data_IF_659723996273
#
_entry.id   IF_659723996273
#
_cell.length_a   1.000
_cell.length_b   1.000
_cell.length_c   1.000
_cell.angle_alpha   90.00
_cell.angle_beta   90.00
_cell.angle_gamma   90.00
#
_symmetry.space_group_name_H-M   'P 1'
#
loop_
_entity.id
_entity.type
_entity.pdbx_description
1 polymer ?
#
# COMPACT_ATOMS: atom_id res chain seq x y z
N UNK A 1 -15.31 3.27 9.45
CA UNK A 1 -14.08 2.90 8.66
C UNK A 1 -13.80 1.52 9.97
N UNK A 2 -13.46 0.28 9.13
CA UNK A 2 -13.32 -0.89 9.29
C UNK A 2 -12.25 -0.86 10.95
N UNK A 3 -12.53 -1.95 11.64
CA UNK A 3 -11.98 -2.54 12.73
C UNK A 3 -10.41 -2.97 11.51
N UNK A 4 -9.52 -3.04 12.71
CA UNK A 4 -8.04 -3.53 12.12
C UNK A 4 -8.31 -4.92 11.64
N UNK A 5 -8.18 -5.97 12.06
CA UNK A 5 -8.59 -7.43 11.89
C UNK A 5 -9.60 -7.08 10.74
N UNK A 6 -10.49 -6.44 10.55
CA UNK A 6 -11.58 -6.25 9.29
C UNK A 6 -10.94 -5.86 7.95
N UNK A 7 -9.85 -4.98 8.28
CA UNK A 7 -9.26 -4.34 6.99
C UNK A 7 -8.08 -5.58 6.80
N UNK A 8 -7.67 -6.12 7.72
CA UNK A 8 -6.67 -7.32 7.06
C UNK A 8 -7.72 -8.23 6.36
N UNK A 9 -8.69 -8.48 7.44
CA UNK A 9 -9.38 -9.79 6.21
C UNK A 9 -10.03 -9.71 5.04
N UNK A 10 -10.40 -8.23 4.80
CA UNK A 10 -11.06 -7.95 3.79
C UNK A 10 -9.67 -8.13 2.88
N UNK A 11 -8.62 -7.50 3.00
CA UNK A 11 -7.75 -7.84 1.96
C UNK A 11 -7.31 -9.38 1.46
N UNK A 12 -7.28 -9.83 2.39
CA UNK A 12 -7.16 -11.22 2.28
C UNK A 12 -8.06 -11.78 1.19
N UNK A 13 -9.36 -11.94 1.38
CA UNK A 13 -10.46 -12.09 0.69
C UNK A 13 -10.13 -11.57 -0.79
N UNK A 14 -9.87 -10.26 -0.75
CA UNK A 14 -9.80 -9.76 -2.05
C UNK A 14 -8.24 -9.89 -2.82
N UNK A 15 -7.41 -10.12 -2.31
CA UNK A 15 -5.96 -11.35 -2.52
C UNK A 15 -6.38 -12.71 -3.27
N UNK A 16 -7.16 -13.51 -2.64
CA UNK A 16 -8.00 -14.66 -2.88
C UNK A 16 -9.21 -14.51 -4.25
N UNK A 17 -9.34 -13.17 -4.34
CA UNK A 17 -10.29 -13.07 -5.90
C UNK A 17 -10.17 -13.20 -6.74
N UNK A 18 -10.75 -14.03 -7.99
CA UNK A 18 -10.84 -13.87 -9.09
C UNK A 18 -10.38 -12.58 -10.05
N UNK A 19 -9.58 -12.21 -10.69
CA UNK A 19 -9.36 -10.95 -11.00
C UNK A 19 -10.62 -10.80 -12.07
N UNK A 20 -10.78 -11.39 -13.02
CA UNK A 20 -11.99 -11.20 -14.32
C UNK A 20 -13.40 -10.85 -13.67
N UNK A 21 -13.62 -11.49 -12.93
CA UNK A 21 -14.60 -11.60 -12.31
C UNK A 21 -15.10 -10.67 -10.93
N UNK A 22 -14.14 -10.60 -10.09
CA UNK A 22 -14.31 -10.01 -8.81
C UNK A 22 -14.87 -11.14 -7.91
N UNK A 23 -14.92 -12.62 -8.10
CA UNK A 23 -15.55 -13.60 -7.44
C UNK A 23 -14.26 -13.87 -6.05
N UNK A 24 -14.76 -14.11 -5.03
CA UNK A 24 -13.73 -14.78 -3.88
C UNK A 24 -14.66 -16.03 -3.51
N UNK A 25 -14.23 -17.15 -3.01
CA UNK A 25 -15.32 -17.93 -2.66
C UNK A 25 -13.53 -18.99 -1.62
N UNK A 26 -12.93 -18.30 -0.78
CA UNK A 26 -12.38 -18.09 0.09
C UNK A 26 -12.52 -19.34 1.44
N UNK A 27 -12.42 -20.37 1.99
CA UNK A 27 -12.37 -20.87 2.61
C UNK A 27 -11.91 -20.34 4.55
N UNK A 28 -13.19 -20.35 5.29
CA UNK A 28 -12.64 -19.85 6.52
C UNK A 28 -11.42 -19.90 7.36
N UNK A 29 -10.85 -21.44 6.89
CA UNK A 29 -9.79 -22.42 7.43
C UNK A 29 -8.69 -21.65 6.79
N UNK A 30 -8.45 -21.42 5.38
CA UNK A 30 -7.56 -20.54 4.42
C UNK A 30 -7.84 -19.40 4.71
N UNK A 31 -8.64 -18.55 5.03
CA UNK A 31 -8.39 -16.84 6.10
C UNK A 31 -8.05 -17.31 6.92
N UNK A 32 -7.88 -18.25 7.81
CA UNK A 32 -7.81 -17.97 9.25
C UNK A 32 -5.52 -18.18 8.98
N UNK A 33 -5.35 -19.07 8.09
CA UNK A 33 -3.95 -19.73 7.97
C UNK A 33 -3.74 -18.50 6.93
N UNK A 34 -4.32 -17.76 5.88
CA UNK A 34 -3.66 -16.40 5.48
C UNK A 34 -3.44 -14.88 6.03
N UNK A 35 -4.68 -15.12 7.10
CA UNK A 35 -4.24 -13.70 7.77
C UNK A 35 -3.83 -13.94 8.95
N UNK A 36 -3.45 -14.83 9.76
CA UNK A 36 -2.77 -15.10 11.22
C UNK A 36 -4.11 -15.31 12.27
N UNK A 37 -5.56 -14.82 11.65
CA UNK A 37 -6.49 -14.28 12.48
C UNK A 37 -7.37 -15.93 12.67
N UNK A 38 -7.47 -15.95 14.09
CA UNK A 38 -8.41 -17.14 14.63
C UNK A 38 -9.91 -17.59 13.79
N UNK A 39 -9.99 -18.62 13.41
CA UNK A 39 -11.18 -19.01 12.75
C UNK A 39 -12.21 -18.62 13.70
N UNK A 40 -12.98 -19.01 15.14
CA UNK A 40 -13.35 -17.82 16.38
C UNK A 40 -13.70 -16.42 15.62
N UNK A 41 -12.51 -15.74 15.60
CA UNK A 41 -12.69 -13.96 15.46
C UNK A 41 -13.05 -13.95 13.85
N UNK A 42 -12.58 -15.11 12.98
CA UNK A 42 -13.48 -14.73 11.51
C UNK A 42 -14.96 -14.81 11.37
N UNK A 43 -15.27 -15.97 12.53
CA UNK A 43 -16.80 -16.12 12.57
C UNK A 43 -17.39 -14.88 12.92
N UNK A 44 -16.35 -14.06 14.18
CA UNK A 44 -17.40 -12.79 14.52
C UNK A 44 -17.34 -11.88 13.96
N UNK A 45 -16.17 -11.08 13.12
CA UNK A 45 -15.71 -10.03 12.43
C UNK A 45 -16.72 -10.43 11.11
N UNK A 46 -16.57 -11.56 10.27
CA UNK A 46 -17.06 -11.37 8.99
C UNK A 46 -18.36 -10.96 9.08
N UNK A 47 -19.38 -11.53 9.96
CA UNK A 47 -21.35 -10.55 9.60
C UNK A 47 -21.11 -8.97 9.56
N UNK A 48 -19.71 -8.70 10.51
CA UNK A 48 -19.69 -7.12 10.55
C UNK A 48 -18.84 -6.51 8.96
N UNK A 49 -18.40 -7.15 8.63
CA UNK A 49 -17.72 -6.78 7.25
C UNK A 49 -18.72 -7.23 5.93
N UNK A 50 -19.46 -7.71 6.20
CA UNK A 50 -20.44 -7.93 5.32
C UNK A 50 -21.45 -6.67 5.14
N UNK A 51 -21.84 -6.39 6.52
CA UNK A 51 -22.68 -5.13 6.66
C UNK A 51 -22.12 -3.85 6.07
N UNK A 52 -20.83 -3.48 6.15
CA UNK A 52 -19.81 -2.54 5.63
C UNK A 52 -20.54 -1.95 4.24
N UNK A 53 -21.03 -2.93 3.36
CA UNK A 53 -20.63 -2.62 1.90
C UNK A 53 -19.80 -2.63 1.00
N UNK A 54 -18.75 -2.93 1.75
CA UNK A 54 -17.80 -3.23 0.94
C UNK A 54 -17.72 -4.13 -0.18
N UNK A 55 -18.22 -5.09 0.17
CA UNK A 55 -18.72 -5.97 -1.20
C UNK A 55 -20.16 -6.04 -1.60
N UNK A 56 -19.65 -5.68 -3.32
CA UNK A 56 -20.90 -5.73 -4.45
C UNK A 56 -21.76 -6.31 -3.96
N UNK A 57 -21.74 -7.67 -3.83
CA UNK A 57 -22.79 -8.56 -3.14
C UNK A 57 -21.91 -9.95 -2.30
N UNK A 58 -22.80 -10.56 -2.05
CA UNK A 58 -22.07 -11.72 -1.25
C UNK A 58 -23.29 -12.81 -0.95
N UNK A 59 -22.90 -13.97 -1.03
CA UNK A 59 -23.88 -15.28 -1.38
C UNK A 59 -23.16 -16.17 -0.35
N UNK A 60 -24.40 -17.30 0.48
CA UNK A 60 -23.94 -18.58 0.73
C UNK A 60 -24.10 -19.35 -0.26
N UNK A 61 -23.31 -20.83 -0.26
CA UNK A 61 -22.87 -21.76 -1.11
C UNK A 61 -22.31 -22.82 -0.24
N UNK A 62 -23.00 -24.17 -0.97
CA UNK A 62 -21.97 -25.29 -0.63
C UNK A 62 -21.52 -25.44 -1.68
N UNK A 63 -19.99 -26.26 -1.53
CA UNK A 63 -18.99 -26.77 -2.33
C UNK A 63 -19.63 -27.77 -3.00
N UNK A 64 -18.10 -28.49 -3.92
CA UNK A 64 -18.94 -29.62 -4.81
C UNK A 64 -18.82 -30.99 -3.36
N UNK A 65 -17.89 -30.61 -2.19
CA UNK A 65 -17.95 -31.73 -0.98
C UNK A 65 -19.03 -31.22 -0.06
N UNK A 66 -19.99 -30.44 -0.72
CA UNK A 66 -20.99 -30.08 0.36
C UNK A 66 -20.88 -28.97 1.72
N UNK A 67 -19.62 -28.65 2.06
CA UNK A 67 -19.17 -27.75 2.95
C UNK A 67 -19.89 -26.56 2.72
N UNK A 68 -20.84 -25.69 3.68
CA UNK A 68 -21.01 -24.15 3.59
C UNK A 68 -19.88 -23.09 3.06
N UNK A 69 -20.23 -22.70 2.08
CA UNK A 69 -19.20 -21.59 1.96
C UNK A 69 -19.70 -20.44 1.85
N UNK A 70 -19.09 -19.22 1.62
CA UNK A 70 -19.60 -17.80 0.99
C UNK A 70 -18.84 -17.03 0.47
N UNK A 71 -19.33 -16.69 -1.44
CA UNK A 71 -19.21 -16.21 -2.05
C UNK A 71 -19.08 -14.55 -2.15
N UNK A 72 -18.20 -13.60 -2.24
CA UNK A 72 -18.30 -12.61 -1.85
C UNK A 72 -17.68 -11.70 -3.41
N UNK A 73 -18.73 -11.16 -3.54
CA UNK A 73 -18.51 -10.00 -4.96
C UNK A 73 -17.29 -8.61 -4.75
N UNK A 74 -16.56 -8.69 -5.53
CA UNK A 74 -15.72 -7.15 -5.22
C UNK A 74 -15.87 -6.53 -6.91
N UNK A 75 -15.67 -5.54 -6.54
CA UNK A 75 -15.25 -4.58 -7.31
C UNK A 75 -14.02 -4.60 -8.04
N UNK A 76 -14.16 -4.99 -9.57
CA UNK A 76 -12.92 -5.17 -10.23
C UNK A 76 -12.25 -4.25 -10.50
N UNK A 77 -12.67 -2.98 -10.77
CA UNK A 77 -11.78 -1.93 -11.19
C UNK A 77 -12.06 -0.74 -9.92
N UNK A 78 -12.07 -0.50 -8.77
CA UNK A 78 -12.29 0.60 -8.16
C UNK A 78 -11.55 1.89 -8.25
N UNK A 79 -12.43 2.85 -7.97
CA UNK A 79 -11.51 3.85 -8.42
C UNK A 79 -10.68 4.34 -7.23
N UNK A 80 -10.73 4.14 -5.98
CA UNK A 80 -9.55 4.26 -4.98
C UNK A 80 -9.51 3.35 -4.78
N UNK A 81 -7.74 2.91 -5.00
CA UNK A 81 -7.58 2.03 -4.25
C UNK A 81 -5.76 1.90 -4.23
N UNK A 82 -5.02 0.85 -3.59
CA UNK A 82 -3.73 0.71 -3.32
C UNK A 82 -2.86 -1.13 -3.53
N UNK A 83 -1.91 -0.76 -4.00
CA UNK A 83 -1.63 -2.26 -4.40
C UNK A 83 -1.16 -3.21 -3.29
N UNK A 84 -0.53 -4.41 -3.10
CA UNK A 84 0.12 -5.40 -2.21
C UNK A 84 0.53 -6.16 -2.26
N UNK A 85 1.81 -6.26 -2.07
CA UNK A 85 2.28 -7.83 -2.47
C UNK A 85 1.97 -8.59 -1.75
N UNK A 86 1.93 -9.68 -1.79
CA UNK A 86 1.57 -11.08 -1.01
C UNK A 86 2.52 -11.37 0.16
N UNK A 87 3.47 -10.68 -0.20
CA UNK A 87 4.87 -10.54 0.94
C UNK A 87 4.51 -10.25 2.09
N UNK A 88 3.27 -8.99 1.99
CA UNK A 88 2.49 -8.36 3.25
C UNK A 88 2.20 -9.37 4.12
N UNK A 89 1.53 -9.97 3.42
CA UNK A 89 0.73 -11.59 4.42
C UNK A 89 1.56 -12.16 5.17
N UNK A 90 2.76 -12.86 4.54
CA UNK A 90 3.45 -13.61 4.93
C UNK A 90 5.06 -12.67 5.94
N UNK A 91 4.79 -11.41 5.95
CA UNK A 91 5.38 -10.77 6.95
C UNK A 91 5.32 -11.30 8.62
N UNK A 92 6.64 -11.91 9.12
CA UNK A 92 6.49 -12.13 10.32
C UNK A 92 6.59 -11.09 11.33
N UNK A 93 7.13 -9.88 10.45
CA UNK A 93 7.41 -9.02 12.05
C UNK A 93 6.51 -7.92 12.46
N UNK A 94 5.27 -8.39 11.68
CA UNK A 94 4.13 -7.67 11.64
C UNK A 94 3.01 -8.66 12.68
N UNK A 95 2.40 -8.47 13.67
CA UNK A 95 1.33 -9.30 13.86
C UNK A 95 0.14 -8.66 13.46
N UNK A 96 -1.14 -9.23 13.12
CA UNK A 96 -2.13 -8.88 12.65
C UNK A 96 -2.79 -7.93 13.16
N UNK A 97 -3.25 -7.35 14.06
CA UNK A 97 -3.28 -6.08 14.40
C UNK A 97 -2.49 -4.58 13.76
N UNK A 98 -1.11 -5.07 14.17
CA UNK A 98 -0.34 -4.17 13.27
C UNK A 98 -0.51 -4.36 11.31
N UNK A 99 -0.53 -4.94 10.91
CA UNK A 99 -0.71 -5.24 9.41
C UNK A 99 -2.29 -4.71 9.12
N UNK A 100 -3.27 -4.83 9.68
CA UNK A 100 -4.86 -4.27 9.25
C UNK A 100 -4.94 -2.96 9.68
N UNK A 101 -4.01 -2.70 11.03
CA UNK A 101 -3.46 -1.02 11.16
C UNK A 101 -2.72 -0.24 10.16
N UNK A 102 -1.63 -0.42 9.25
CA UNK A 102 -0.85 -0.80 8.23
C UNK A 102 -1.81 0.17 7.28
N UNK A 103 -2.67 -1.19 6.61
CA UNK A 103 -3.77 -0.95 5.56
C UNK A 103 -4.54 0.39 5.64
N UNK A 104 -5.04 0.67 7.20
CA UNK A 104 -5.74 2.04 7.46
C UNK A 104 -5.08 2.76 7.26
N UNK A 105 -3.49 3.05 7.89
CA UNK A 105 -3.08 3.87 7.53
C UNK A 105 -2.85 4.40 6.29
N UNK A 106 -2.85 3.57 5.47
CA UNK A 106 -2.85 3.79 3.50
C UNK A 106 -4.11 4.59 3.44
N UNK A 107 -5.15 4.16 3.80
CA UNK A 107 -6.67 5.15 3.69
C UNK A 107 -6.42 6.70 4.15
N UNK A 108 -5.40 6.91 4.89
CA UNK A 108 -4.96 8.44 4.95
C UNK A 108 -4.14 9.07 4.68
N UNK A 109 -3.36 8.80 3.70
CA UNK A 109 -2.05 8.80 3.27
C UNK A 109 -2.39 9.90 2.18
N UNK A 110 -1.63 11.28 2.10
CA UNK A 110 -1.87 11.93 0.62
C UNK A 110 -1.70 11.04 -0.70
N UNK A 111 -2.51 11.26 -2.04
CA UNK A 111 -3.12 10.66 -3.02
C UNK A 111 -1.36 10.60 -3.93
N UNK A 112 -1.42 9.16 -4.32
CA UNK A 112 0.31 9.28 -4.70
C UNK A 112 1.56 9.26 -3.61
N UNK A 113 1.23 9.34 -2.85
CA UNK A 113 2.33 9.57 -1.69
C UNK A 113 2.02 7.81 -0.28
N UNK A 114 2.94 8.36 0.16
CA UNK A 114 3.08 7.73 1.84
C UNK A 114 3.13 8.07 2.77
N UNK A 115 2.80 10.05 2.67
CA UNK A 115 2.44 10.59 3.66
C UNK A 115 1.56 10.62 4.22
N UNK A 116 1.36 10.93 5.21
CA UNK A 116 0.28 10.72 6.63
C UNK A 116 0.38 11.90 6.97
N UNK A 117 -0.54 13.33 6.66
CA UNK A 117 -0.55 14.64 6.71
C UNK A 117 -1.10 14.84 8.03
N UNK A 118 -1.18 14.00 9.16
CA UNK A 118 -1.99 14.12 10.40
C UNK A 118 -0.84 13.89 11.03
N UNK A 119 -0.64 15.00 12.39
CA UNK A 119 -0.66 14.66 13.93
C UNK A 119 -0.52 13.22 14.20
N UNK A 120 -0.27 12.55 15.75
CA UNK A 120 -0.62 11.59 16.17
C UNK A 120 -2.48 11.04 16.82
N UNK A 121 -2.40 12.87 17.53
CA UNK A 121 -3.98 12.84 17.74
C UNK A 121 -4.82 12.78 16.85
N UNK A 122 -4.55 13.39 15.96
CA UNK A 122 -5.87 13.28 14.69
C UNK A 122 -5.98 11.58 13.87
N UNK A 123 -4.50 11.43 13.49
CA UNK A 123 -4.49 9.82 13.89
C UNK A 123 -5.45 8.56 14.67
N UNK A 124 -5.16 8.81 16.06
CA UNK A 124 -5.86 8.43 16.79
C UNK A 124 -7.21 8.49 16.12
N UNK A 125 -7.66 9.63 16.34
CA UNK A 125 -9.05 9.90 16.39
C UNK A 125 -10.03 9.22 15.05
N UNK A 126 -9.10 8.84 13.99
CA UNK A 126 -9.47 8.66 12.10
C UNK A 126 -9.77 7.37 12.62
N UNK A 127 -8.80 7.06 12.96
CA UNK A 127 -8.32 5.84 13.32
C UNK A 127 -9.08 5.09 14.18
N UNK A 128 -10.28 5.49 15.09
CA UNK A 128 -10.72 4.97 16.08
C UNK A 128 -9.88 4.13 16.76
N UNK A 129 -8.79 4.43 17.68
CA UNK A 129 -7.96 3.82 18.40
C UNK A 129 -7.97 4.60 19.46
N UNK A 130 -7.91 4.20 21.07
CA UNK A 130 -7.78 4.28 22.03
C UNK A 130 -6.81 5.45 21.97
N UNK A 131 -6.09 6.58 23.28
CA UNK A 131 -5.88 7.17 23.53
C UNK A 131 -4.47 6.70 24.17
N UNK A 132 -4.40 5.52 25.04
CA UNK A 132 -3.38 4.80 25.68
C UNK A 132 -2.64 3.77 24.62
N UNK A 133 -3.46 3.63 23.35
CA UNK A 133 -2.95 2.56 22.05
C UNK A 133 -1.77 3.22 21.40
N UNK A 134 -0.30 2.14 21.59
CA UNK A 134 0.88 2.14 21.42
C UNK A 134 1.09 1.61 19.72
N UNK A 135 0.27 1.62 18.77
CA UNK A 135 0.26 1.24 17.58
C UNK A 135 1.61 1.82 17.19
N UNK A 136 1.08 2.98 17.29
CA UNK A 136 1.61 4.22 15.79
C UNK A 136 3.64 3.73 16.83
N UNK A 137 3.51 3.96 17.90
CA UNK A 137 4.59 4.07 18.74
C UNK A 137 5.62 2.72 18.02
N UNK A 138 4.69 1.08 18.01
CA UNK A 138 5.71 0.19 17.99
C UNK A 138 5.67 -0.01 16.82
N UNK A 139 5.38 0.34 15.25
CA UNK A 139 5.39 0.55 14.40
C UNK A 139 6.24 1.86 13.66
N UNK A 140 6.74 2.58 14.54
CA UNK A 140 7.88 3.59 14.64
C UNK A 140 9.15 2.76 14.94
N UNK A 141 9.14 2.26 16.00
CA UNK A 141 10.13 1.05 16.04
C UNK A 141 10.77 0.14 15.23
N UNK A 142 9.50 -0.43 14.64
CA UNK A 142 9.82 -1.52 14.00
C UNK A 142 10.43 -0.82 11.89
N UNK A 143 10.34 0.47 12.47
CA UNK A 143 10.55 1.08 10.91
C UNK A 143 9.39 1.43 9.79
N UNK A 144 8.03 0.58 10.07
CA UNK A 144 7.49 0.67 9.20
C UNK A 144 6.42 2.30 9.29
N UNK A 145 6.95 3.02 10.69
CA UNK A 145 6.05 4.27 10.16
C UNK A 145 7.24 5.22 10.60
N UNK A 146 7.59 6.18 9.97
CA UNK A 146 8.67 7.11 10.27
C UNK A 146 8.28 8.41 10.47
N UNK A 147 8.75 8.76 11.52
CA UNK A 147 8.32 10.60 11.61
C UNK A 147 8.57 11.41 11.23
N UNK A 148 7.76 12.51 10.29
CA UNK A 148 8.56 14.00 9.52
C UNK A 148 8.37 15.04 10.44
N UNK A 149 9.33 16.12 10.51
CA UNK A 149 8.78 16.89 11.16
C UNK A 149 7.87 16.87 12.48
N UNK A 150 7.64 17.92 13.76
CA UNK A 150 6.75 17.89 14.49
C UNK A 150 5.27 17.61 13.56
N UNK A 151 4.70 16.91 13.74
CA UNK A 151 3.72 16.39 13.07
C UNK A 151 3.47 15.56 12.06
N UNK A 152 3.99 15.15 11.31
CA UNK A 152 3.88 14.69 9.88
C UNK A 152 4.33 13.02 9.78
N UNK A 153 3.67 11.86 9.29
CA UNK A 153 3.97 10.75 8.96
C UNK A 153 4.22 10.24 7.89
N UNK A 154 5.18 8.68 7.75
CA UNK A 154 5.45 8.23 6.62
C UNK A 154 4.97 6.67 6.40
N UNK A 155 4.58 6.49 5.89
CA UNK A 155 4.02 5.21 5.40
C UNK A 155 5.44 4.04 4.68
N UNK A 156 6.43 3.24 5.48
CA UNK A 156 7.56 2.73 4.93
C UNK A 156 7.46 1.24 5.02
N UNK A 157 6.91 0.96 3.84
CA UNK A 157 6.49 -0.68 3.82
C UNK A 157 6.57 -0.55 2.10
N UNK A 158 7.68 -1.52 2.04
CA UNK A 158 7.93 -2.00 0.86
C UNK A 158 6.97 -2.94 -0.01
N UNK A 159 6.06 -3.45 0.50
CA UNK A 159 4.72 -4.19 0.57
C UNK A 159 3.82 -3.81 -0.36
N UNK A 160 3.29 -2.17 -0.15
CA UNK A 160 2.36 -1.17 -0.61
C UNK A 160 2.67 -0.61 -1.62
N UNK A 161 2.09 -1.10 -2.80
CA UNK A 161 2.93 -0.59 -4.00
C UNK A 161 2.60 0.60 -4.53
N UNK A 162 3.10 1.64 -5.36
CA UNK A 162 2.66 2.65 -5.74
C UNK A 162 2.41 2.04 -7.38
N UNK A 163 3.09 1.08 -7.90
CA UNK A 163 2.99 1.06 -9.14
C UNK A 163 3.01 -0.56 -9.24
N UNK A 164 2.33 -1.34 -10.46
CA UNK A 164 2.31 -2.50 -10.78
C UNK A 164 3.40 -2.51 -11.62
N UNK A 165 4.00 -1.56 -12.38
CA UNK A 165 5.05 -1.89 -13.25
C UNK A 165 6.29 -1.41 -12.33
N UNK A 166 6.77 -2.92 -12.11
CA UNK A 166 8.45 -3.26 -11.72
C UNK A 166 9.15 -2.08 -11.73
N UNK A 167 9.76 -2.03 -12.60
CA UNK A 167 10.70 -0.78 -13.12
C UNK A 167 10.84 0.60 -12.85
N UNK A 168 8.81 1.18 -13.15
CA UNK A 168 9.03 2.09 -12.44
C UNK A 168 8.72 2.09 -11.12
N UNK A 169 8.19 1.02 -10.06
CA UNK A 169 8.29 0.87 -8.58
C UNK A 169 9.41 1.01 -8.26
N UNK A 170 10.71 0.23 -9.33
CA UNK A 170 12.25 0.00 -8.44
C UNK A 170 12.81 1.74 -8.58
N UNK A 171 12.54 2.29 -9.97
CA UNK A 171 12.77 4.01 -9.64
C UNK A 171 12.26 5.05 -8.73
N UNK A 172 11.20 4.52 -8.65
CA UNK A 172 10.58 5.30 -7.70
C UNK A 172 11.27 4.92 -5.66
N UNK A 173 11.06 4.11 -5.75
CA UNK A 173 11.92 3.29 -4.37
C UNK A 173 13.26 4.09 -4.44
N UNK A 174 14.19 4.24 -5.49
CA UNK A 174 15.56 4.74 -5.56
C UNK A 174 15.47 5.89 -4.85
N UNK A 175 14.49 6.77 -5.39
CA UNK A 175 14.00 8.01 -4.77
C UNK A 175 13.75 8.10 -3.65
N UNK A 176 12.76 7.23 -3.39
CA UNK A 176 12.27 7.43 -2.30
C UNK A 176 13.38 7.01 -0.78
N UNK A 177 14.06 6.02 -1.16
CA UNK A 177 15.37 6.18 -0.24
C UNK A 177 15.87 7.20 -0.09
N UNK A 178 16.24 8.08 -1.05
CA UNK A 178 17.06 8.71 -1.39
C UNK A 178 16.74 10.36 0.10
N UNK A 179 15.34 10.18 -0.50
CA UNK A 179 14.59 11.11 0.22
C UNK A 179 14.26 11.02 1.79
N UNK A 180 14.55 9.83 2.04
CA UNK A 180 13.83 8.66 3.69
C UNK A 180 15.61 8.99 4.15
N UNK A 181 16.87 8.57 3.51
CA UNK A 181 18.34 9.13 4.01
C UNK A 181 18.36 9.95 4.45
N UNK A 182 17.83 11.60 4.12
CA UNK A 182 17.69 12.56 3.94
C UNK A 182 16.92 13.68 5.21
N UNK A 183 16.03 12.76 5.55
CA UNK A 183 14.64 12.98 6.50
C UNK A 183 13.97 14.03 5.35
N UNK A 184 14.24 13.83 4.15
CA UNK A 184 13.43 14.61 2.75
C UNK A 184 11.76 13.62 2.53
N UNK A 185 11.07 14.73 2.61
CA UNK A 185 9.46 14.05 2.36
C UNK A 185 9.53 13.39 0.52
N UNK A 186 9.36 12.36 0.60
CA UNK A 186 9.32 11.86 -0.58
C UNK A 186 7.99 12.16 -2.04
N UNK A 187 8.44 12.82 -3.08
CA UNK A 187 7.35 13.45 -3.65
C UNK A 187 6.65 12.41 -4.09
N UNK A 188 5.39 12.57 -4.40
CA UNK A 188 3.99 12.26 -5.07
C UNK A 188 4.67 11.28 -6.32
N UNK A 189 4.15 10.12 -6.10
CA UNK A 189 4.28 9.09 -7.38
C UNK A 189 3.51 9.46 -8.92
N UNK A 190 4.13 10.46 -9.31
CA UNK A 190 4.25 10.29 -11.08
C UNK A 190 4.97 9.75 -11.96
N UNK A 191 3.64 8.69 -12.40
CA UNK A 191 4.29 7.56 -13.70
C UNK A 191 4.77 8.50 -14.69
N UNK A 192 4.78 9.72 -15.24
CA UNK A 192 5.20 10.18 -16.41
C UNK A 192 6.57 10.82 -16.48
N UNK A 193 6.92 11.34 -15.11
CA UNK A 193 7.80 11.63 -14.43
C UNK A 193 9.00 10.58 -14.09
N UNK A 194 8.32 9.31 -13.89
CA UNK A 194 9.05 8.57 -13.58
C UNK A 194 9.84 7.99 -14.55
N UNK A 195 9.40 7.38 -15.86
CA UNK A 195 9.34 6.67 -16.91
C UNK A 195 10.54 7.64 -17.92
N UNK A 196 10.79 9.06 -17.58
CA UNK A 196 11.52 10.04 -17.96
C UNK A 196 12.90 9.76 -17.63
N UNK A 197 13.07 9.91 -16.44
CA UNK A 197 14.09 9.44 -15.35
C UNK A 197 14.31 7.89 -15.89
N UNK A 198 14.18 6.97 -15.94
CA UNK A 198 14.07 5.44 -16.58
C UNK A 198 14.48 5.33 -17.82
N UNK A 199 13.81 6.14 -18.93
CA UNK A 199 14.55 6.25 -20.13
C UNK A 199 15.66 6.94 -20.53
N UNK A 200 16.23 7.75 -19.80
CA UNK A 200 18.00 8.27 -19.64
C UNK A 200 19.07 7.48 -18.71
N UNK A 201 18.59 6.74 -17.78
CA UNK A 201 19.45 6.24 -16.76
C UNK A 201 19.49 4.67 -17.00
N UNK A 202 20.27 3.38 -16.41
CA UNK A 202 20.15 2.48 -16.55
C UNK A 202 19.83 2.48 -15.11
N UNK A 203 18.75 1.42 -14.47
CA UNK A 203 18.71 1.36 -13.11
C UNK A 203 20.12 0.51 -12.40
N UNK A 204 20.80 -0.20 -12.42
CA UNK A 204 21.79 -0.18 -12.06
C UNK A 204 22.82 0.91 -11.36
N UNK A 205 22.96 1.96 -12.36
CA UNK A 205 23.41 3.50 -11.80
C UNK A 205 22.88 4.46 -11.21
N UNK A 206 21.45 3.59 -11.31
CA UNK A 206 20.78 5.40 -10.80
C UNK A 206 20.44 5.61 -9.33
N UNK A 207 20.80 4.62 -8.63
CA UNK A 207 20.89 5.21 -6.84
C UNK A 207 22.39 5.77 -6.46
N UNK A 208 23.36 5.34 -6.70
CA UNK A 208 24.44 5.59 -7.02
C UNK A 208 24.37 7.62 -7.41
N UNK A 209 24.04 7.53 -8.66
CA UNK A 209 23.66 9.12 -9.34
C UNK A 209 22.67 10.20 -8.60
N UNK A 210 21.98 9.49 -8.23
CA UNK A 210 21.12 10.03 -7.49
C UNK A 210 21.46 10.53 -6.19
N UNK A 211 22.32 10.06 -5.34
CA UNK A 211 22.64 10.05 -3.85
C UNK A 211 23.96 11.33 -4.39
N UNK A 212 24.66 10.95 -5.28
CA UNK A 212 25.65 12.11 -6.32
C UNK A 212 25.54 12.90 -6.34
N UNK A 213 24.54 13.32 -7.51
CA UNK A 213 24.50 14.18 -7.93
C UNK A 213 23.02 15.64 -7.27
N UNK A 214 22.10 14.97 -6.48
CA UNK A 214 21.18 15.41 -5.80
C UNK A 214 21.26 15.57 -4.20
N UNK A 215 22.68 15.33 -3.95
CA UNK A 215 22.88 15.73 -2.65
C UNK A 215 22.71 16.57 -1.96
N UNK A 216 23.05 18.09 -3.15
CA UNK A 216 22.08 19.45 -2.33
C UNK A 216 20.73 19.81 -2.72
N UNK A 217 20.19 18.79 -2.71
CA UNK A 217 18.31 18.92 -2.50
C UNK A 217 18.09 19.14 -0.95
N UNK A 218 17.29 20.45 -0.86
CA UNK A 218 16.91 20.41 0.31
C UNK A 218 15.25 20.96 0.24
N UNK A 219 14.66 21.10 -0.67
CA UNK A 219 13.39 21.67 -0.74
C UNK A 219 12.76 21.85 -2.18
N UNK A 220 11.38 21.93 -2.50
CA UNK A 220 10.94 21.84 -3.76
C UNK A 220 10.46 21.47 -5.16
N UNK A 221 10.29 20.78 -6.04
CA UNK A 221 9.77 20.06 -6.78
C UNK A 221 11.61 19.16 -6.88
N UNK A 222 11.61 18.16 -6.58
CA UNK A 222 12.27 16.82 -6.92
C UNK A 222 12.46 16.76 -7.96
N UNK A 223 11.00 16.41 -8.79
CA UNK A 223 11.93 15.87 -9.91
C UNK A 223 12.50 16.72 -11.00
N UNK A 224 11.87 17.96 -10.99
CA UNK A 224 12.46 18.82 -12.09
C UNK A 224 13.90 19.30 -11.61
N UNK A 225 14.59 18.71 -10.08
CA UNK A 225 15.80 18.98 -9.74
C UNK A 225 16.68 17.87 -10.19
N UNK A 226 15.89 16.63 -9.95
CA UNK A 226 16.44 15.34 -11.12
C UNK A 226 16.42 15.43 -12.11
N UNK A 227 15.66 16.17 -12.82
CA UNK A 227 15.73 16.67 -14.30
C UNK A 227 17.12 17.44 -14.90
N UNK A 228 17.00 18.50 -14.00
CA UNK A 228 18.35 19.22 -14.14
C UNK A 228 19.78 18.88 -14.04
N UNK A 229 19.84 18.04 -12.93
CA UNK A 229 20.83 17.17 -12.33
C UNK A 229 21.70 15.91 -13.18
N UNK A 230 20.26 15.61 -13.99
CA UNK A 230 20.67 14.33 -14.90
C UNK A 230 20.51 14.66 -16.60
N UNK A 231 20.64 15.70 -16.84
CA UNK A 231 20.20 16.88 -18.33
C UNK A 231 18.92 16.30 -18.77
N UNK A 232 18.13 15.54 -18.26
CA UNK A 232 16.73 15.16 -18.57
C UNK A 232 16.19 16.24 -19.32
N UNK A 233 16.07 16.67 -20.92
CA UNK A 233 15.03 17.53 -21.47
C UNK A 233 13.36 17.26 -21.35
N UNK A 234 12.91 18.24 -20.95
CA UNK A 234 11.11 17.76 -21.69
C UNK A 234 10.87 17.31 -23.11
N UNK A 235 11.70 17.10 -23.94
CA UNK A 235 10.70 16.12 -24.43
C UNK A 235 9.95 15.36 -24.70
N UNK A 236 8.63 15.44 -25.22
CA UNK A 236 7.70 14.15 -24.63
C UNK A 236 7.86 12.50 -24.96
N UNK A 237 7.66 11.75 -23.96
CA UNK A 237 7.57 10.59 -24.28
C UNK A 237 6.67 9.78 -25.35
N UNK A 238 7.39 9.59 -26.30
CA UNK A 238 6.58 8.26 -27.35
C UNK A 238 4.97 7.31 -26.71
N UNK A 239 4.53 6.99 -27.25
CA UNK A 239 2.90 6.33 -26.24
C UNK A 239 3.68 5.13 -26.86
N UNK A 240 3.80 4.36 -25.39
CA UNK A 240 3.82 2.70 -25.30
C UNK A 240 2.99 2.77 -24.59
N UNK A 241 1.30 1.76 -25.19
CA UNK A 241 0.44 1.31 -24.56
C UNK A 241 0.75 -0.04 -24.35
N UNK A 242 0.27 -0.63 -23.53
CA UNK A 242 0.44 -1.94 -22.70
C UNK A 242 0.63 -1.77 -20.56
N UNK A 243 -0.44 -0.88 -20.25
CA UNK A 243 -0.11 -1.45 -19.25
C UNK A 243 -1.04 -3.43 -18.41
N UNK A 244 -0.25 -3.98 -17.96
CA UNK A 244 -0.85 -5.23 -17.54
C UNK A 244 -1.65 -5.21 -16.17
N UNK A 245 -1.81 -6.07 -16.26
CA UNK A 245 -3.16 -6.09 -15.32
C UNK A 245 -2.26 -6.13 -13.81
N UNK A 246 -2.37 -5.61 -12.79
CA UNK A 246 -2.25 -6.14 -11.40
C UNK A 246 -3.52 -5.84 -10.61
N UNK A 247 -3.28 -6.65 -9.43
CA UNK A 247 -4.25 -6.98 -8.14
C UNK A 247 -4.48 -5.47 -6.94
N UNK A 248 -5.21 -5.01 -8.05
CA UNK A 248 -5.89 -3.70 -7.32
C UNK A 248 -6.93 -3.81 -5.92
N UNK A 249 -6.30 -3.37 -5.18
CA UNK A 249 -6.96 -3.32 -3.66
C UNK A 249 -7.73 -2.10 -3.27
#
# INVERSE_FOLDING_TARGET
>A
MLENKDALLYSVIKMNSNYYNGYSEIAETKLSELSGIPISTIKKHRPKLLKTGIFSSWSYFKDKLGHNRIRYQMEINPENYFILKNTFFSNNKLNEEEKGFLLKLKTITTNNTNLIPYNKTKIKSLMKIGKNNDLIKRLTEKGYVLRFETDKYYLNNNDILFSSNEEREKVYRMIEKMCLNREIIPPPFDKNRLDKIKYKFPLLKLEEQLNKRCSEFKNGDLYEYIFKCFNITQKQPLKNTYDEPCLIL
#
